data_IF_348131068967
#
_entry.id   IF_348131068967
#
_cell.length_a   1.000
_cell.length_b   1.000
_cell.length_c   1.000
_cell.angle_alpha   90.00
_cell.angle_beta   90.00
_cell.angle_gamma   90.00
#
_symmetry.space_group_name_H-M   'P 1'
#
loop_
_entity.id
_entity.type
_entity.pdbx_description
1 polymer ?
#
# COMPACT_ATOMS: atom_id res chain seq x y z
N UNK A 1 -20.70 -4.15 -1.63
CA UNK A 1 -20.98 -2.83 -0.78
C UNK A 1 -19.95 -2.84 0.25
N UNK A 2 -19.17 -1.77 0.23
CA UNK A 2 -18.05 -1.39 1.29
C UNK A 2 -18.28 -0.91 2.60
N UNK A 3 -18.21 -1.15 3.78
CA UNK A 3 -18.52 -0.67 4.84
C UNK A 3 -16.84 0.11 5.69
N UNK A 4 -17.10 0.90 6.02
CA UNK A 4 -15.77 1.66 6.46
C UNK A 4 -16.19 2.41 7.58
N UNK A 5 -15.16 2.15 8.99
CA UNK A 5 -15.71 2.48 10.17
C UNK A 5 -14.62 3.96 10.43
N UNK A 6 -14.60 5.03 10.10
CA UNK A 6 -14.10 6.56 10.56
C UNK A 6 -13.85 6.72 11.87
N UNK A 7 -12.62 6.25 12.38
CA UNK A 7 -12.48 7.40 13.95
C UNK A 7 -11.62 8.39 13.45
N UNK A 8 -12.63 9.26 13.80
CA UNK A 8 -12.26 11.01 13.40
C UNK A 8 -13.01 11.28 14.66
N UNK A 9 -12.44 12.63 15.43
CA UNK A 9 -12.89 13.54 16.25
C UNK A 9 -13.62 14.45 15.74
N UNK A 10 -13.39 15.24 14.49
CA UNK A 10 -13.88 16.47 13.98
C UNK A 10 -15.47 15.94 13.47
N UNK A 11 -16.15 16.12 13.62
CA UNK A 11 -17.88 16.31 13.52
C UNK A 11 -17.98 16.51 11.71
N UNK A 12 -17.47 17.81 11.25
CA UNK A 12 -17.40 18.41 10.71
C UNK A 12 -16.80 17.46 9.05
N UNK A 13 -15.77 16.77 9.55
CA UNK A 13 -15.11 16.02 8.90
C UNK A 13 -15.67 14.42 8.44
N UNK A 14 -16.12 14.07 9.48
CA UNK A 14 -16.84 12.78 9.26
C UNK A 14 -18.35 12.94 8.14
N UNK A 15 -19.17 14.20 8.49
CA UNK A 15 -20.00 14.69 7.60
C UNK A 15 -19.62 14.93 6.17
N UNK A 16 -18.18 15.17 5.79
CA UNK A 16 -17.66 15.38 4.28
C UNK A 16 -17.50 14.54 4.23
N UNK A 17 -17.19 13.29 4.83
CA UNK A 17 -16.44 11.86 4.53
C UNK A 17 -17.83 11.00 4.01
N UNK A 18 -19.09 11.24 5.03
CA UNK A 18 -20.34 11.05 4.67
C UNK A 18 -20.87 11.12 3.65
N UNK A 19 -20.49 12.81 2.41
CA UNK A 19 -21.08 12.75 1.78
C UNK A 19 -20.29 12.72 0.45
N UNK A 20 -18.84 12.71 0.19
CA UNK A 20 -18.04 11.57 -0.64
C UNK A 20 -18.78 10.25 -0.22
N UNK A 21 -19.41 9.20 0.10
CA UNK A 21 -19.81 8.23 -0.28
C UNK A 21 -21.26 8.06 -0.74
N UNK A 22 -22.02 9.23 -0.70
CA UNK A 22 -23.43 9.56 -1.56
C UNK A 22 -23.63 8.85 -2.53
N UNK A 23 -24.25 7.19 -3.05
CA UNK A 23 -24.01 7.28 -4.82
C UNK A 23 -22.64 6.24 -4.87
N UNK A 24 -22.29 5.96 -4.21
CA UNK A 24 -21.03 5.01 -4.26
C UNK A 24 -21.57 3.66 -3.72
N UNK A 25 -20.23 2.77 -3.87
CA UNK A 25 -20.44 1.32 -3.31
C UNK A 25 -20.01 1.47 -1.84
N UNK A 26 -19.40 2.81 -1.19
CA UNK A 26 -18.84 2.59 -0.17
C UNK A 26 -20.23 3.66 1.43
N UNK A 27 -20.10 2.59 2.38
CA UNK A 27 -20.65 3.49 3.31
C UNK A 27 -19.90 4.05 4.76
N UNK A 28 -19.28 4.80 4.90
CA UNK A 28 -18.87 5.26 6.38
C UNK A 28 -19.90 5.15 7.76
N UNK A 29 -19.22 4.45 8.56
CA UNK A 29 -19.41 4.75 9.85
C UNK A 29 -19.07 5.26 10.68
N UNK A 30 -19.64 6.06 11.90
CA UNK A 30 -19.17 6.68 12.54
C UNK A 30 -18.70 6.79 13.95
N UNK A 31 -18.17 7.42 14.84
CA UNK A 31 -18.05 6.24 16.62
C UNK A 31 -19.04 6.44 17.33
N UNK A 32 -19.90 7.18 17.03
CA UNK A 32 -21.35 7.24 17.29
C UNK A 32 -22.76 6.13 16.87
N UNK A 33 -22.20 5.92 15.61
CA UNK A 33 -23.00 4.96 15.56
C UNK A 33 -22.78 3.57 15.97
N UNK A 34 -21.66 3.56 16.14
CA UNK A 34 -21.40 2.38 16.76
C UNK A 34 -21.21 1.68 18.22
N UNK A 35 -21.49 3.39 18.91
CA UNK A 35 -21.50 3.07 20.32
C UNK A 35 -19.88 3.48 20.51
N UNK A 36 -18.87 3.93 19.77
CA UNK A 36 -17.47 3.95 20.27
C UNK A 36 -17.57 4.97 21.81
N UNK A 37 -17.88 6.09 21.04
CA UNK A 37 -18.18 6.60 22.51
C UNK A 37 -18.89 6.72 23.83
N UNK A 38 -18.90 5.57 24.18
CA UNK A 38 -19.82 5.03 25.40
C UNK A 38 -19.12 3.42 25.92
N UNK A 39 -17.80 3.28 24.94
CA UNK A 39 -16.89 2.37 25.24
C UNK A 39 -16.10 3.41 27.15
N UNK A 40 -16.23 2.53 28.02
CA UNK A 40 -15.82 2.93 29.22
C UNK A 40 -14.95 1.74 29.54
N UNK A 41 -13.50 1.91 29.93
CA UNK A 41 -12.52 0.54 30.42
C UNK A 41 -12.53 0.78 31.75
N UNK A 42 -12.96 -1.07 32.22
CA UNK A 42 -12.35 -1.01 33.50
C UNK A 42 -10.83 -1.41 33.96
N UNK A 43 -11.45 -1.50 35.50
CA UNK A 43 -9.44 -1.82 36.01
C UNK A 43 -9.34 -3.06 35.75
N UNK A 44 -10.12 -4.38 35.00
CA UNK A 44 -9.60 -5.67 35.30
C UNK A 44 -8.78 -5.97 34.18
N UNK A 45 -8.75 -5.72 33.10
CA UNK A 45 -7.75 -5.54 31.83
C UNK A 45 -7.11 -4.43 31.16
N UNK A 46 -6.19 -4.64 30.06
CA UNK A 46 -5.25 -3.74 29.98
C UNK A 46 -6.66 -2.55 28.53
N UNK A 47 -7.17 -1.66 28.54
CA UNK A 47 -7.81 -0.96 27.79
C UNK A 47 -7.56 -1.70 26.48
N UNK A 48 -6.35 -1.71 25.61
CA UNK A 48 -6.33 -2.17 24.22
C UNK A 48 -7.01 -3.67 24.07
N UNK A 49 -6.77 -4.57 24.98
CA UNK A 49 -7.91 -5.74 25.14
C UNK A 49 -9.41 -5.70 25.20
N UNK A 50 -9.68 -4.63 25.93
CA UNK A 50 -10.93 -4.23 26.50
C UNK A 50 -11.63 -3.43 25.09
N UNK A 51 -11.02 -2.83 24.38
CA UNK A 51 -11.21 -1.91 23.54
C UNK A 51 -10.96 -2.96 21.93
N UNK A 52 -10.72 -3.86 22.06
CA UNK A 52 -10.37 -4.88 20.91
C UNK A 52 -11.72 -6.13 21.12
N UNK A 53 -12.11 -6.43 22.51
CA UNK A 53 -13.41 -6.95 22.89
C UNK A 53 -14.71 -6.04 22.16
N UNK A 54 -14.77 -4.90 22.66
CA UNK A 54 -15.85 -4.07 21.71
C UNK A 54 -15.64 -4.05 20.34
N UNK A 55 -14.64 -3.51 19.59
CA UNK A 55 -14.57 -3.33 18.45
C UNK A 55 -15.19 -4.64 18.07
N UNK A 56 -14.31 -5.71 17.86
CA UNK A 56 -14.81 -6.89 17.31
C UNK A 56 -16.08 -7.10 17.24
N UNK A 57 -17.35 -7.20 18.44
CA UNK A 57 -18.26 -7.30 18.21
C UNK A 57 -19.23 -6.11 17.08
N UNK A 58 -18.54 -4.77 17.65
CA UNK A 58 -19.27 -4.05 16.36
C UNK A 58 -19.28 -4.13 15.05
N UNK A 59 -17.24 -4.44 14.91
CA UNK A 59 -17.13 -4.71 13.24
C UNK A 59 -18.33 -6.17 13.01
N UNK A 60 -18.43 -7.57 13.88
CA UNK A 60 -19.50 -8.36 13.27
C UNK A 60 -20.67 -7.91 13.04
N UNK A 61 -21.34 -6.92 14.14
CA UNK A 61 -22.63 -6.87 14.04
C UNK A 61 -22.62 -5.30 13.02
N UNK A 62 -22.29 -4.55 12.64
CA UNK A 62 -21.97 -3.69 11.20
C UNK A 62 -21.40 -3.96 10.07
N UNK A 63 -20.93 -5.10 10.27
CA UNK A 63 -19.97 -5.87 8.96
C UNK A 63 -19.21 -4.42 8.56
N UNK A 64 -18.08 -4.36 9.31
CA UNK A 64 -17.02 -3.47 8.80
C UNK A 64 -15.94 -3.89 8.00
N UNK A 65 -15.61 -2.91 6.92
CA UNK A 65 -14.59 -3.97 6.28
C UNK A 65 -12.94 -3.47 6.48
N UNK A 66 -12.85 -2.42 6.39
CA UNK A 66 -11.89 -1.52 6.70
C UNK A 66 -12.11 -0.43 8.01
N UNK A 67 -11.17 0.22 8.48
CA UNK A 67 -11.38 1.09 9.51
C UNK A 67 -10.12 2.23 8.67
N UNK A 68 -10.96 3.47 8.74
CA UNK A 68 -9.87 4.68 8.14
C UNK A 68 -9.99 5.35 9.59
N UNK A 69 -8.38 5.48 9.64
CA UNK A 69 -8.11 6.07 11.65
C UNK A 69 -7.29 7.35 11.48
N UNK A 70 -7.39 8.67 11.43
CA UNK A 70 -7.21 9.72 12.19
C UNK A 70 -6.06 9.65 12.98
N UNK A 71 -4.70 10.26 13.02
CA UNK A 71 -3.21 9.98 13.60
C UNK A 71 -3.30 11.22 14.98
N UNK A 72 -4.29 12.10 14.62
CA UNK A 72 -4.47 13.48 15.47
C UNK A 72 -6.17 12.85 16.32
N UNK A 73 -6.54 12.57 17.69
CA UNK A 73 -7.74 12.31 18.42
C UNK A 73 -7.76 13.22 19.48
N UNK A 74 -6.80 14.01 19.19
CA UNK A 74 -6.78 14.84 20.85
C UNK A 74 -8.05 16.03 21.19
N UNK A 75 -8.57 15.89 20.37
CA UNK A 75 -9.64 16.93 20.40
C UNK A 75 -10.91 16.11 21.27
N UNK A 76 -11.25 14.77 20.82
CA UNK A 76 -12.69 14.36 21.70
C UNK A 76 -12.20 13.37 22.37
N UNK A 77 -12.29 13.54 23.99
CA UNK A 77 -12.04 12.99 24.73
C UNK A 77 -12.73 11.78 25.64
N UNK A 78 -13.91 11.53 24.61
CA UNK A 78 -14.40 10.50 24.64
C UNK A 78 -13.91 8.59 23.98
N UNK A 79 -12.86 9.77 22.83
CA UNK A 79 -12.47 8.55 22.16
C UNK A 79 -10.79 8.24 22.78
N UNK A 80 -10.65 6.25 22.61
CA UNK A 80 -9.02 6.74 22.77
C UNK A 80 -7.92 7.10 22.24
N UNK A 81 -6.94 7.01 22.58
CA UNK A 81 -5.33 7.29 22.00
C UNK A 81 -5.34 6.48 20.88
N UNK A 82 -4.92 6.90 19.58
CA UNK A 82 -4.33 7.14 18.32
C UNK A 82 -3.86 5.40 18.69
N UNK A 83 -2.58 5.36 19.58
CA UNK A 83 -1.88 4.21 19.51
C UNK A 83 -2.80 3.12 20.31
N UNK A 84 -3.91 3.23 21.03
CA UNK A 84 -4.68 2.07 21.59
C UNK A 84 -5.29 1.64 20.26
N UNK A 85 -6.21 2.58 20.10
CA UNK A 85 -7.32 2.12 18.85
C UNK A 85 -6.04 1.46 17.47
N UNK A 86 -5.12 1.64 17.04
CA UNK A 86 -3.50 0.99 16.45
C UNK A 86 -3.87 -0.53 16.99
N UNK A 87 -3.29 -0.60 18.41
CA UNK A 87 -3.14 -2.00 18.74
C UNK A 87 -4.14 -2.65 18.93
N UNK A 88 -5.37 -2.45 19.40
CA UNK A 88 -6.57 -3.24 19.55
C UNK A 88 -6.95 -3.29 17.94
N UNK A 89 -7.03 -2.68 16.81
CA UNK A 89 -7.32 -3.22 15.14
C UNK A 89 -5.99 -3.92 15.01
N UNK A 90 -4.90 -4.10 15.50
CA UNK A 90 -4.03 -4.76 14.85
C UNK A 90 -4.52 -6.33 15.74
N UNK A 91 -4.36 -6.60 16.97
CA UNK A 91 -5.03 -7.72 17.35
C UNK A 91 -5.98 -8.43 16.50
N UNK A 92 -6.83 -7.66 16.23
CA UNK A 92 -8.04 -8.25 15.65
C UNK A 92 -7.66 -8.57 14.26
N UNK A 93 -6.88 -8.24 13.76
CA UNK A 93 -6.72 -8.54 12.54
C UNK A 93 -7.13 -7.95 11.49
N UNK A 94 -7.64 -6.76 12.00
CA UNK A 94 -8.69 -5.60 10.90
C UNK A 94 -7.62 -4.64 9.88
N UNK A 95 -8.40 -4.69 9.03
CA UNK A 95 -7.54 -4.20 7.91
C UNK A 95 -7.95 -1.75 8.16
N UNK A 96 -6.50 -1.40 8.13
CA UNK A 96 -6.76 -0.02 8.61
C UNK A 96 -6.33 0.82 7.64
N UNK A 97 -6.17 1.43 7.37
CA UNK A 97 -5.85 2.87 6.28
C UNK A 97 -6.04 4.08 7.82
N UNK A 98 -4.96 4.52 7.60
CA UNK A 98 -4.57 6.02 8.53
C UNK A 98 -4.24 7.25 7.75
N UNK A 99 -4.48 8.35 7.84
CA UNK A 99 -4.34 9.69 7.29
C UNK A 99 -3.88 10.46 8.45
N UNK A 100 -3.50 11.86 8.04
CA UNK A 100 -2.84 12.93 8.98
C UNK A 100 -3.86 14.10 7.94
N UNK A 101 -4.77 14.91 9.42
CA UNK A 101 -5.30 16.09 8.29
C UNK A 101 -3.80 17.63 8.06
N UNK A 102 -4.56 18.04 7.17
CA UNK A 102 -3.53 19.25 6.77
C UNK A 102 -2.10 19.35 5.80
N UNK A 103 -2.32 20.35 5.38
CA UNK A 103 -0.90 20.76 4.93
C UNK A 103 -1.12 20.08 3.13
N UNK A 104 -0.11 20.75 2.10
CA UNK A 104 0.19 20.03 0.74
C UNK A 104 1.24 19.17 1.25
N UNK A 105 1.34 18.26 0.34
CA UNK A 105 2.02 17.50 0.07
C UNK A 105 3.13 17.70 -0.79
N UNK A 106 4.61 17.92 -0.10
CA UNK A 106 5.74 18.33 -0.94
C UNK A 106 6.83 16.89 -0.77
N UNK A 107 7.86 17.66 -1.45
CA UNK A 107 9.12 16.24 -2.06
C UNK A 107 9.31 16.32 -0.95
N UNK A 108 10.08 17.44 -0.01
CA UNK A 108 10.44 17.01 1.81
C UNK A 108 9.33 16.28 2.39
N UNK A 109 8.62 16.32 2.33
CA UNK A 109 7.52 15.44 3.12
C UNK A 109 7.65 13.72 2.99
N UNK A 110 8.14 13.21 1.63
CA UNK A 110 8.04 11.93 1.69
C UNK A 110 8.73 11.53 1.91
N UNK A 111 10.09 11.61 2.05
CA UNK A 111 11.05 10.80 2.43
C UNK A 111 10.85 10.34 4.37
N UNK A 112 10.67 11.36 4.86
CA UNK A 112 10.13 10.95 6.18
C UNK A 112 8.85 9.83 6.28
N UNK A 113 8.21 10.10 5.09
CA UNK A 113 6.85 9.37 4.99
C UNK A 113 7.23 7.67 4.52
N UNK A 114 8.34 7.60 3.61
CA UNK A 114 8.76 6.44 3.09
C UNK A 114 9.24 5.74 4.13
N UNK A 115 10.35 6.33 4.86
CA UNK A 115 10.77 5.75 6.00
C UNK A 115 10.12 5.17 7.14
N UNK A 116 8.78 6.18 7.61
CA UNK A 116 7.36 5.83 8.53
C UNK A 116 6.86 4.05 7.82
N UNK A 117 6.39 4.65 6.55
CA UNK A 117 6.01 3.47 5.74
C UNK A 117 6.50 2.18 6.01
N UNK A 118 8.20 2.10 6.15
CA UNK A 118 9.06 1.19 6.39
C UNK A 118 8.93 0.54 8.35
N UNK A 119 8.78 1.18 9.05
CA UNK A 119 8.94 1.24 10.62
C UNK A 119 7.50 1.35 11.02
N UNK A 120 6.19 1.50 10.21
CA UNK A 120 5.00 1.55 10.64
C UNK A 120 3.68 0.23 10.02
N UNK A 121 4.51 0.51 8.67
CA UNK A 121 3.71 -0.39 7.69
C UNK A 121 2.60 -1.50 7.98
N UNK A 122 3.42 -2.73 8.85
CA UNK A 122 3.36 -3.43 8.99
C UNK A 122 1.37 -3.18 9.92
N UNK A 123 1.05 -2.25 10.38
CA UNK A 123 -0.35 -1.44 11.06
C UNK A 123 -0.93 -1.25 10.28
N UNK A 124 -1.33 -0.23 9.01
CA UNK A 124 -1.69 0.09 8.77
C UNK A 124 -0.93 1.05 7.49
N UNK A 125 -2.07 1.23 6.04
CA UNK A 125 -1.93 1.58 4.95
C UNK A 125 -1.79 3.05 4.70
N UNK A 126 -1.33 3.50 4.81
CA UNK A 126 -1.18 5.28 4.78
C UNK A 126 -1.80 5.86 3.26
N UNK A 127 -2.97 6.33 3.74
CA UNK A 127 -3.56 7.38 2.61
C UNK A 127 -3.22 8.57 2.42
N UNK A 128 -2.82 9.11 1.09
CA UNK A 128 -1.73 10.48 1.00
C UNK A 128 -3.06 11.19 1.26
N UNK A 129 -2.48 12.71 2.00
CA UNK A 129 -2.92 13.94 2.57
C UNK A 129 -3.83 14.46 1.65
N UNK A 130 -2.97 14.51 0.36
CA UNK A 130 -3.59 15.25 -1.04
C UNK A 130 -5.68 14.49 -1.28
N UNK A 131 -5.31 12.91 -0.81
CA UNK A 131 -6.55 12.41 -0.97
C UNK A 131 -7.74 12.48 -0.11
N UNK A 132 -7.02 12.94 1.15
CA UNK A 132 -8.08 13.36 2.70
C UNK A 132 -8.81 14.87 2.85
N UNK A 133 -7.71 15.48 2.38
CA UNK A 133 -7.90 17.35 2.68
C UNK A 133 -7.67 17.99 1.43
N UNK A 134 -6.86 17.57 0.54
CA UNK A 134 -6.28 17.85 -0.76
C UNK A 134 -7.32 17.94 -1.96
N UNK A 135 -6.78 17.92 -2.93
CA UNK A 135 -7.15 18.42 -4.35
C UNK A 135 -7.54 17.15 -5.25
N UNK A 136 -7.31 15.70 -4.34
CA UNK A 136 -7.85 14.72 -4.73
C UNK A 136 -8.60 14.16 -3.97
N UNK A 137 -9.62 14.69 -3.69
CA UNK A 137 -10.49 14.50 -2.37
C UNK A 137 -11.18 13.10 -2.98
N UNK A 138 -11.71 13.13 -4.45
CA UNK A 138 -12.50 12.41 -5.35
C UNK A 138 -12.10 11.03 -5.21
N UNK A 139 -11.14 11.06 -4.79
CA UNK A 139 -10.11 9.67 -5.15
C UNK A 139 -10.29 9.38 -4.11
N UNK A 140 -10.77 9.20 -3.04
CA UNK A 140 -10.55 8.67 -1.02
C UNK A 140 -11.90 7.38 -1.30
N UNK A 141 -12.76 7.74 -1.67
CA UNK A 141 -13.77 6.62 -1.87
C UNK A 141 -13.47 5.07 -2.79
N UNK A 142 -13.10 5.55 -4.08
CA UNK A 142 -12.62 4.89 -4.53
C UNK A 142 -10.86 4.04 -4.19
N UNK A 143 -10.26 4.65 -3.92
CA UNK A 143 -8.86 4.04 -3.44
C UNK A 143 -9.42 2.80 -1.99
N UNK A 144 -10.71 3.35 -1.02
CA UNK A 144 -10.82 2.69 -0.06
C UNK A 144 -11.66 1.72 -0.21
N UNK A 145 -12.23 1.51 -1.29
CA UNK A 145 -12.93 0.18 -1.93
C UNK A 145 -11.97 -0.51 -2.27
N UNK A 146 -10.66 0.01 -3.14
CA UNK A 146 -9.92 -0.87 -3.76
C UNK A 146 -8.74 -1.59 -2.88
N UNK A 147 -8.74 -0.93 -1.99
CA UNK A 147 -7.87 -1.39 -0.89
C UNK A 147 -8.45 -2.11 0.46
N UNK A 148 -9.91 -2.24 0.62
CA UNK A 148 -10.78 -3.09 1.30
C UNK A 148 -10.97 -4.38 0.20
N UNK A 149 -11.23 -3.90 -0.93
CA UNK A 149 -11.08 -5.52 -2.07
C UNK A 149 -9.68 -6.21 -1.93
N UNK A 150 -9.03 -5.52 -1.92
CA UNK A 150 -7.28 -6.15 -2.39
C UNK A 150 -7.07 -6.97 -0.93
N UNK A 151 -7.75 -6.85 0.45
CA UNK A 151 -7.59 -7.51 1.90
C UNK A 151 -8.32 -8.58 1.67
N UNK A 152 -10.05 -8.52 0.94
CA UNK A 152 -10.78 -9.47 1.09
C UNK A 152 -10.00 -10.33 -0.32
N UNK A 153 -9.74 -10.07 -1.23
CA UNK A 153 -8.95 -10.96 -2.53
C UNK A 153 -7.76 -12.11 -1.91
N UNK A 154 -7.14 -11.61 -0.86
CA UNK A 154 -5.92 -12.39 -0.60
C UNK A 154 -6.72 -12.82 0.85
N UNK A 155 -7.68 -12.47 1.62
CA UNK A 155 -8.48 -13.38 2.30
C UNK A 155 -9.49 -14.93 1.74
N UNK A 156 -10.03 -14.53 1.35
CA UNK A 156 -10.68 -15.33 -0.07
C UNK A 156 -9.62 -16.29 -0.75
N UNK A 157 -8.77 -15.82 -1.22
CA UNK A 157 -7.57 -17.13 -1.61
C UNK A 157 -6.93 -17.76 -0.55
N UNK A 158 -6.46 -17.70 0.91
CA UNK A 158 -6.41 -18.32 1.37
C UNK A 158 -7.37 -19.38 2.21
N UNK A 159 -9.06 -18.52 2.18
CA UNK A 159 -9.92 -19.47 2.60
C UNK A 159 -10.22 -20.53 1.85
N UNK A 160 -10.12 -20.48 0.53
CA UNK A 160 -10.00 -21.38 -0.79
C UNK A 160 -8.61 -22.57 -0.80
N UNK A 161 -7.44 -22.00 -0.01
CA UNK A 161 -6.36 -23.06 0.18
C UNK A 161 -5.90 -23.26 1.98
N UNK A 162 -6.77 -23.89 2.43
CA UNK A 162 -6.62 -23.18 3.60
C UNK A 162 -5.47 -23.95 4.32
N UNK A 163 -4.55 -25.12 3.47
CA UNK A 163 -3.01 -25.97 3.47
C UNK A 163 -2.19 -24.76 3.60
N UNK A 164 -2.21 -23.77 3.01
CA UNK A 164 -1.55 -22.52 3.69
C UNK A 164 -1.00 -22.19 4.19
N UNK A 165 -2.23 -22.10 5.79
CA UNK A 165 -2.21 -21.78 7.11
C UNK A 165 -1.29 -23.07 7.70
N UNK A 166 -1.38 -23.98 7.16
CA UNK A 166 0.02 -25.44 7.87
C UNK A 166 1.27 -24.06 7.21
N UNK A 167 1.84 -24.11 9.21
CA UNK A 167 3.01 -23.56 9.12
C UNK A 167 4.47 -24.34 8.71
N UNK A 168 3.82 -24.98 7.80
CA UNK A 168 5.24 -25.42 6.64
C UNK A 168 5.57 -24.24 5.64
N UNK A 169 4.39 -23.31 5.33
CA UNK A 169 4.52 -22.39 4.32
C UNK A 169 5.36 -20.91 4.91
N UNK A 170 6.41 -21.00 3.85
CA UNK A 170 7.08 -19.47 4.21
C UNK A 170 5.99 -18.53 3.91
N UNK A 171 6.02 -17.10 4.69
CA UNK A 171 5.06 -15.74 4.42
C UNK A 171 5.00 -15.33 2.54
N UNK A 172 6.96 -15.65 2.10
CA UNK A 172 6.72 -15.63 0.47
C UNK A 172 5.78 -16.47 -0.19
N UNK A 173 6.11 -17.87 0.08
CA UNK A 173 5.68 -19.12 -0.83
C UNK A 173 3.90 -18.71 -0.72
N UNK A 174 3.19 -18.28 0.71
CA UNK A 174 1.86 -18.34 0.45
C UNK A 174 1.63 -16.67 -0.11
N UNK A 175 2.23 -15.81 -0.04
CA UNK A 175 1.79 -14.94 -1.22
C UNK A 175 1.95 -14.81 -2.67
N UNK A 176 2.80 -15.29 -2.70
CA UNK A 176 3.10 -16.18 -4.48
C UNK A 176 2.12 -16.76 -4.91
N UNK A 177 1.41 -17.80 -3.90
CA UNK A 177 0.43 -18.81 -4.11
C UNK A 177 -0.85 -17.91 -3.94
N UNK A 178 -1.17 -17.11 -3.31
CA UNK A 178 -2.54 -16.04 -3.27
C UNK A 178 -2.24 -14.94 -4.77
N UNK A 179 -1.13 -14.89 -5.17
CA UNK A 179 -0.77 -13.86 -6.57
C UNK A 179 -0.90 -14.90 -7.95
N UNK A 180 -1.43 -16.33 -7.57
CA UNK A 180 -1.05 -17.15 -8.53
C UNK A 180 -0.38 -17.73 -9.38
N UNK A 181 1.01 -17.43 -8.81
CA UNK A 181 2.31 -17.35 -8.92
C UNK A 181 3.41 -17.99 -8.47
N UNK A 182 3.41 -19.35 -7.89
CA UNK A 182 4.60 -19.95 -7.26
C UNK A 182 6.14 -19.47 -7.37
N UNK A 183 6.24 -18.95 -8.68
CA UNK A 183 8.07 -18.55 -8.77
C UNK A 183 8.29 -16.79 -8.27
N UNK A 184 7.22 -16.70 -7.77
CA UNK A 184 7.35 -15.32 -7.60
C UNK A 184 7.69 -15.03 -5.80
N UNK A 185 7.98 -16.98 -5.39
CA UNK A 185 8.66 -16.60 -3.70
C UNK A 185 10.32 -15.98 -3.84
N UNK A 186 10.78 -16.28 -4.86
CA UNK A 186 12.14 -15.51 -4.76
C UNK A 186 12.26 -14.81 -5.36
N UNK A 187 11.61 -13.71 -5.80
CA UNK A 187 11.19 -12.05 -5.91
C UNK A 187 10.70 -11.51 -4.66
N UNK A 188 10.42 -12.22 -3.93
CA UNK A 188 9.72 -11.90 -2.61
C UNK A 188 10.65 -12.01 -1.59
N UNK A 189 11.91 -13.03 -1.26
CA UNK A 189 12.75 -12.86 -0.26
C UNK A 189 13.54 -12.24 0.43
N UNK A 190 13.81 -11.17 -0.79
CA UNK A 190 14.33 -9.88 -0.81
C UNK A 190 14.01 -8.48 0.09
N UNK A 191 12.42 -9.19 0.67
CA UNK A 191 11.50 -8.43 1.32
C UNK A 191 10.95 -8.69 2.65
N UNK A 192 11.71 -10.35 3.00
CA UNK A 192 10.97 -11.03 3.93
C UNK A 192 12.25 -10.50 5.01
N UNK A 193 13.39 -10.06 4.80
CA UNK A 193 14.41 -10.20 5.64
C UNK A 193 14.06 -8.70 7.20
N UNK A 194 13.33 -7.89 6.59
CA UNK A 194 13.41 -6.55 7.55
C UNK A 194 12.14 -7.10 8.25
N UNK A 195 11.27 -8.21 7.68
CA UNK A 195 9.50 -8.09 7.99
C UNK A 195 9.31 -9.76 9.34
N UNK A 196 10.44 -10.33 9.11
CA UNK A 196 10.18 -11.80 9.36
C UNK A 196 9.51 -11.78 10.93
N UNK A 197 9.71 -10.91 11.82
CA UNK A 197 8.81 -10.77 12.89
C UNK A 197 7.69 -10.52 12.84
N UNK A 198 7.25 -9.61 11.81
CA UNK A 198 5.97 -9.25 11.51
C UNK A 198 5.25 -10.41 11.21
N UNK A 199 5.35 -11.14 10.94
CA UNK A 199 4.53 -12.67 10.69
C UNK A 199 4.53 -13.37 11.67
N UNK A 200 5.24 -13.43 12.60
CA UNK A 200 5.53 -14.21 13.95
C UNK A 200 4.13 -14.80 14.83
N UNK A 201 3.98 -15.30 15.31
CA UNK A 201 2.34 -16.32 15.98
C UNK A 201 2.30 -15.09 16.75
N UNK A 202 0.81 -14.86 17.44
CA UNK A 202 0.58 -13.76 18.55
C UNK A 202 0.98 -14.86 19.87
N UNK A 203 1.31 -14.34 20.98
CA UNK A 203 1.40 -15.07 22.24
C UNK A 203 0.38 -15.43 22.58
N UNK A 204 0.38 -16.87 23.09
CA UNK A 204 -1.18 -17.65 23.49
C UNK A 204 -2.16 -17.05 24.15
N UNK A 205 -1.97 -15.96 25.02
CA UNK A 205 -2.86 -15.38 25.52
C UNK A 205 -4.39 -13.74 24.37
N UNK A 206 -3.73 -14.18 23.62
CA UNK A 206 -4.13 -12.78 22.61
C UNK A 206 -5.02 -13.78 21.83
N UNK A 207 -4.56 -15.00 21.19
CA UNK A 207 -6.12 -15.61 20.41
C UNK A 207 -7.54 -15.51 20.67
N UNK A 208 -8.02 -14.90 21.88
CA UNK A 208 -9.18 -14.94 22.34
C UNK A 208 -9.95 -13.60 21.88
N UNK A 209 -9.62 -12.54 21.13
CA UNK A 209 -9.91 -11.37 20.50
C UNK A 209 -9.70 -11.14 18.98
N UNK A 210 -8.80 -12.25 18.20
CA UNK A 210 -8.98 -11.93 16.77
C UNK A 210 -10.33 -12.49 16.20
N UNK A 211 -10.78 -11.54 15.18
CA UNK A 211 -11.43 -11.97 14.27
C UNK A 211 -11.88 -13.64 13.49
N UNK A 212 -10.90 -13.79 12.92
CA UNK A 212 -10.32 -15.15 12.80
C UNK A 212 -8.80 -15.18 12.56
N UNK A 213 -8.11 -16.20 12.34
CA UNK A 213 -7.08 -16.92 12.09
C UNK A 213 -6.42 -16.02 10.56
N UNK A 214 -7.33 -16.86 9.50
CA UNK A 214 -7.56 -16.20 8.04
C UNK A 214 -7.39 -14.79 8.05
N UNK A 215 -8.24 -14.08 8.71
CA UNK A 215 -8.64 -12.64 7.87
C UNK A 215 -7.40 -12.07 9.05
N UNK A 216 -6.68 -12.08 10.10
CA UNK A 216 -5.19 -11.70 10.48
C UNK A 216 -4.12 -11.67 9.59
N UNK A 217 -4.16 -13.03 9.51
CA UNK A 217 -2.98 -13.31 8.59
C UNK A 217 -2.94 -13.07 6.96
N UNK A 218 -4.31 -13.02 6.54
CA UNK A 218 -4.49 -11.89 5.06
C UNK A 218 -4.40 -10.44 5.10
N UNK A 219 -4.66 -9.94 6.68
CA UNK A 219 -4.26 -8.37 6.77
C UNK A 219 -2.30 -8.34 6.80
N UNK A 220 -2.20 -9.45 7.45
CA UNK A 220 -0.55 -9.11 7.24
C UNK A 220 0.04 -9.05 5.93
N UNK A 221 -0.75 -10.33 4.87
CA UNK A 221 0.04 -10.55 3.66
C UNK A 221 -0.16 -9.20 3.06
N UNK A 222 -1.52 -8.56 3.35
CA UNK A 222 -2.41 -7.39 2.34
C UNK A 222 -1.51 -6.30 2.64
N UNK A 223 -0.88 -6.14 4.25
CA UNK A 223 0.20 -5.21 4.64
C UNK A 223 1.56 -4.94 4.18
N UNK A 224 2.11 -6.51 3.96
CA UNK A 224 3.29 -6.56 3.42
C UNK A 224 3.26 -5.81 1.69
N UNK A 225 2.39 -6.70 1.00
CA UNK A 225 2.13 -6.58 -0.26
C UNK A 225 1.94 -5.07 -0.45
N UNK A 226 0.98 -4.50 -0.06
CA UNK A 226 0.78 -3.00 -0.19
C UNK A 226 2.43 -2.14 0.16
N UNK A 227 2.62 -2.46 0.99
CA UNK A 227 3.08 -1.24 1.92
C UNK A 227 4.96 -1.21 2.10
N UNK A 228 5.14 -2.50 1.76
CA UNK A 228 6.75 -2.80 1.37
C UNK A 228 6.71 -3.03 -0.39
N UNK A 229 6.14 -4.27 -1.19
CA UNK A 229 6.44 -4.83 -2.22
C UNK A 229 5.59 -3.72 -3.26
N UNK A 230 4.57 -3.17 -3.30
CA UNK A 230 3.83 -2.34 -4.42
C UNK A 230 4.57 -0.65 -3.96
N UNK A 231 5.05 -0.19 -2.45
CA UNK A 231 5.63 0.83 -2.24
C UNK A 231 6.95 1.05 -2.72
N UNK A 232 7.80 0.09 -2.13
CA UNK A 232 8.70 0.20 -2.71
C UNK A 232 9.04 -0.54 -3.92
N UNK A 233 9.26 0.22 -5.18
CA UNK A 233 9.39 -0.98 -6.53
C UNK A 233 10.16 -2.02 -6.68
N UNK A 234 9.86 -3.13 -7.01
CA UNK A 234 11.11 -4.55 -7.53
C UNK A 234 10.22 -5.08 -8.58
N UNK A 235 9.11 -6.32 -8.12
CA UNK A 235 8.82 -7.08 -8.56
C UNK A 235 7.53 -6.52 -9.15
N UNK A 236 6.56 -5.68 -8.96
CA UNK A 236 5.55 -4.78 -9.08
C UNK A 236 5.64 -2.94 -9.38
N UNK A 237 5.64 -2.07 -10.56
CA UNK A 237 6.20 -1.08 -11.06
C UNK A 237 4.91 -0.57 -10.85
N UNK A 238 4.54 0.68 -10.27
CA UNK A 238 3.57 1.63 -10.40
C UNK A 238 3.67 1.95 -12.32
N UNK A 239 2.56 2.56 -12.93
CA UNK A 239 2.95 2.51 -14.41
C UNK A 239 3.75 4.16 -14.35
N UNK A 240 4.29 5.08 -13.93
CA UNK A 240 5.32 5.74 -14.44
C UNK A 240 6.49 5.26 -14.03
N UNK A 241 6.82 4.16 -13.27
CA UNK A 241 8.13 3.71 -13.10
C UNK A 241 8.21 2.11 -14.30
N UNK A 242 6.85 1.74 -14.84
CA UNK A 242 6.78 0.71 -15.51
C UNK A 242 7.53 1.37 -17.10
N UNK A 243 7.09 2.66 -16.93
CA UNK A 243 7.31 3.49 -18.30
C UNK A 243 8.93 3.88 -18.24
N UNK A 244 9.47 4.42 -16.77
CA UNK A 244 10.81 4.94 -17.22
C UNK A 244 11.84 3.44 -17.12
N UNK A 245 11.37 2.23 -16.60
CA UNK A 245 11.96 0.50 -16.71
C UNK A 245 12.13 0.37 -18.30
N UNK A 246 11.31 0.57 -19.15
CA UNK A 246 11.19 0.97 -20.82
C UNK A 246 11.95 1.91 -21.27
N UNK A 247 12.45 2.95 -20.87
CA UNK A 247 13.35 4.28 -20.63
C UNK A 247 12.70 4.71 -21.75
N UNK A 248 11.52 4.97 -21.18
CA UNK A 248 10.33 6.20 -21.54
C UNK A 248 9.59 7.09 -20.58
N UNK A 249 9.99 8.38 -21.10
CA UNK A 249 9.40 9.54 -19.95
C UNK A 249 7.78 9.47 -20.05
N UNK A 250 7.57 9.39 -18.31
CA UNK A 250 6.10 9.20 -18.32
C UNK A 250 5.36 9.70 -19.06
N UNK A 251 5.47 11.27 -19.29
CA UNK A 251 4.61 11.91 -20.08
C UNK A 251 4.06 11.51 -20.87
N UNK A 252 4.94 10.76 -21.82
CA UNK A 252 4.93 10.06 -23.04
C UNK A 252 3.47 9.73 -23.37
N UNK A 253 2.55 9.06 -22.37
CA UNK A 253 1.13 8.52 -22.46
C UNK A 253 0.56 9.40 -22.83
N UNK A 254 0.65 10.52 -22.85
CA UNK A 254 -0.58 11.63 -23.32
C UNK A 254 -0.22 11.82 -24.58
N UNK A 255 0.90 11.74 -25.32
CA UNK A 255 1.00 11.66 -26.62
C UNK A 255 0.75 10.39 -27.70
N UNK A 256 1.55 9.47 -26.80
CA UNK A 256 1.50 8.56 -27.34
C UNK A 256 0.78 7.29 -26.67
N UNK A 257 -0.97 7.03 -26.66
CA UNK A 257 -1.63 6.37 -26.05
C UNK A 257 -1.52 5.09 -26.13
N UNK A 258 -1.13 4.82 -27.44
CA UNK A 258 -0.81 3.14 -27.72
C UNK A 258 0.74 2.63 -27.09
N UNK A 259 1.19 3.35 -26.23
CA UNK A 259 2.24 2.62 -25.18
C UNK A 259 1.58 1.58 -24.23
N UNK A 260 0.19 2.21 -24.08
CA UNK A 260 -0.27 1.57 -22.80
C UNK A 260 -1.15 0.24 -23.48
N UNK A 261 -1.18 -0.36 -25.03
CA UNK A 261 -1.39 -1.44 -25.31
C UNK A 261 -0.18 -2.30 -25.31
N UNK A 262 0.86 -1.72 -25.50
CA UNK A 262 2.26 -2.58 -25.53
C UNK A 262 2.85 -2.44 -23.67
N UNK A 263 2.31 -2.06 -22.84
CA UNK A 263 2.66 -2.39 -21.38
C UNK A 263 1.24 -3.36 -21.13
N UNK A 264 -0.28 -3.47 -21.70
CA UNK A 264 -1.33 -3.92 -21.00
C UNK A 264 -1.25 -5.41 -20.66
N UNK A 265 -0.15 -6.68 -21.74
CA UNK A 265 0.01 -7.57 -21.12
C UNK A 265 1.03 -7.29 -20.08
N UNK A 266 1.53 -6.78 -19.33
CA UNK A 266 2.24 -6.66 -18.01
C UNK A 266 1.40 -6.45 -16.91
N UNK A 267 0.03 -6.04 -17.08
CA UNK A 267 -0.51 -5.35 -16.09
C UNK A 267 -0.97 -6.20 -15.01
N UNK A 268 -0.57 -5.38 -14.02
CA UNK A 268 -1.40 -6.68 -12.32
C UNK A 268 -2.41 -6.36 -12.08
N UNK A 269 -3.01 -7.27 -11.98
CA UNK A 269 -4.52 -7.62 -11.62
C UNK A 269 -4.61 -8.91 -10.30
N UNK A 270 -3.39 -8.67 -9.43
CA UNK A 270 -3.37 -9.35 -8.29
C UNK A 270 -4.34 -8.21 -7.70
N UNK A 271 -4.35 -8.68 -5.60
CA UNK A 271 -4.79 -7.65 -4.76
C UNK A 271 -3.81 -6.25 -4.66
N UNK A 272 -4.92 -5.18 -4.30
CA UNK A 272 -4.46 -3.99 -4.41
C UNK A 272 -4.61 -3.47 -6.49
N UNK A 273 -4.42 -4.23 -7.10
CA UNK A 273 -4.67 -3.34 -8.27
C UNK A 273 -5.26 -2.68 -9.01
N UNK A 274 -6.39 -2.45 -8.33
CA UNK A 274 -7.28 -1.69 -8.74
C UNK A 274 -7.12 0.09 -7.84
N UNK A 275 -6.29 -0.01 -6.94
CA UNK A 275 -5.54 1.33 -6.43
C UNK A 275 -5.42 2.33 -7.27
N UNK A 276 -3.98 1.57 -8.08
CA UNK A 276 -3.44 2.17 -9.64
C UNK A 276 -3.20 1.58 -10.43
N UNK A 277 -2.38 2.08 -11.92
CA UNK A 277 -2.16 0.95 -12.70
C UNK A 277 -0.64 0.41 -12.16
N UNK A 278 -0.76 -1.04 -12.04
CA UNK A 278 0.45 -1.44 -11.44
C UNK A 278 0.95 -2.36 -12.56
N UNK A 279 2.12 -2.83 -12.96
CA UNK A 279 2.42 -3.85 -13.76
C UNK A 279 4.08 -4.82 -13.06
N UNK A 280 4.06 -5.59 -13.77
CA UNK A 280 4.71 -7.00 -13.54
C UNK A 280 6.19 -6.41 -14.14
N UNK A 281 7.16 -6.58 -13.43
CA UNK A 281 8.68 -6.43 -14.28
C UNK A 281 8.95 -7.51 -14.81
N UNK A 282 8.71 -8.40 -14.56
CA UNK A 282 9.05 -9.51 -15.66
C UNK A 282 8.49 -9.71 -16.77
N UNK A 283 7.22 -9.25 -16.53
CA UNK A 283 6.41 -9.49 -18.05
C UNK A 283 6.54 -7.97 -19.01
N UNK A 284 7.50 -7.05 -18.06
CA UNK A 284 8.27 -5.84 -19.32
C UNK A 284 9.37 -6.00 -19.54
N UNK A 285 10.11 -7.16 -18.75
CA UNK A 285 11.33 -8.02 -19.71
C UNK A 285 11.13 -8.68 -20.77
N UNK A 286 9.91 -9.11 -20.70
CA UNK A 286 9.44 -9.86 -22.18
C UNK A 286 9.02 -9.47 -22.97
N UNK A 287 8.52 -8.37 -22.87
CA UNK A 287 8.36 -7.21 -24.05
C UNK A 287 9.55 -6.80 -24.47
N UNK A 288 10.62 -6.22 -23.40
CA UNK A 288 12.06 -5.60 -24.25
C UNK A 288 12.75 -6.39 -25.02
N UNK A 289 12.38 -8.07 -24.40
CA UNK A 289 13.05 -9.65 -25.08
C UNK A 289 13.03 -9.16 -26.57
N UNK A 290 11.78 -9.13 -26.53
CA UNK A 290 10.47 -9.08 -28.05
C UNK A 290 10.84 -8.02 -29.01
N UNK A 291 11.25 -6.89 -28.20
CA UNK A 291 11.50 -5.59 -28.73
C UNK A 291 13.24 -5.33 -29.49
N UNK A 292 14.33 -6.23 -28.96
CA UNK A 292 15.39 -6.51 -28.77
C UNK A 292 16.21 -5.07 -28.39
N UNK A 293 15.78 -5.37 -26.80
CA UNK A 293 15.95 -4.75 -25.51
C UNK A 293 15.62 -2.40 -25.72
N UNK A 294 14.76 -2.64 -26.91
CA UNK A 294 14.51 -1.44 -26.93
C UNK A 294 13.01 -1.43 -27.37
N UNK A 295 11.68 -0.99 -26.62
CA UNK A 295 10.49 -0.89 -26.53
C UNK A 295 10.56 -0.27 -27.60
N UNK A 296 10.93 1.17 -28.57
CA UNK A 296 10.57 1.87 -29.44
C UNK A 296 10.82 0.78 -31.07
N UNK A 297 11.10 -0.30 -30.71
CA UNK A 297 11.36 -1.15 -31.98
C UNK A 297 10.20 -1.83 -32.29
N UNK A 298 8.95 -1.45 -31.46
CA UNK A 298 7.84 -2.65 -31.29
C UNK A 298 6.59 -1.75 -32.38
N UNK A 299 6.94 -2.40 -33.24
CA UNK A 299 5.56 -2.26 -34.44
C UNK A 299 4.41 -1.68 -34.53
N UNK A 300 3.83 -0.84 -33.29
CA UNK A 300 3.01 0.04 -32.87
C UNK A 300 3.23 1.11 -33.35
N UNK A 301 4.71 1.08 -32.52
CA UNK A 301 5.90 2.66 -32.34
C UNK A 301 6.36 3.47 -33.58
N UNK A 302 6.27 2.22 -35.07
CA UNK A 302 7.16 2.11 -36.03
C UNK A 302 6.35 3.85 -36.91
N UNK A 303 7.68 4.64 -36.66
CA UNK A 303 7.84 6.02 -37.33
C UNK A 303 6.89 7.18 -36.26
N UNK A 304 6.75 6.64 -35.16
CA UNK A 304 5.86 7.75 -33.75
C UNK A 304 7.07 7.65 -32.82
N UNK A 305 8.15 8.91 -32.81
CA UNK A 305 8.98 9.07 -31.68
C UNK A 305 8.63 9.13 -30.19
N UNK A 306 9.21 8.70 -29.25
CA UNK A 306 8.89 8.20 -28.28
C UNK A 306 10.14 9.30 -27.15
N UNK A 307 9.65 10.06 -26.19
CA UNK A 307 10.94 10.85 -25.46
C UNK A 307 11.56 9.76 -24.45
N UNK A 308 12.78 9.61 -24.82
CA UNK A 308 13.50 8.99 -23.31
C UNK A 308 14.05 9.54 -22.40
N UNK A 309 14.15 8.39 -21.28
CA UNK A 309 14.57 9.46 -20.13
C UNK A 309 16.58 9.30 -20.71
N UNK A 310 16.79 8.00 -21.20
CA UNK A 310 18.16 7.84 -21.63
C UNK A 310 18.47 7.94 -23.15
N UNK A 311 18.44 9.20 -23.92
CA UNK A 311 18.62 8.67 -25.33
C UNK A 311 19.96 8.42 -25.71
N UNK A 312 20.63 8.69 -24.27
CA UNK A 312 22.40 8.13 -25.62
C UNK A 312 22.45 6.73 -25.54
N UNK A 313 21.60 5.81 -24.70
CA UNK A 313 21.36 4.39 -23.75
C UNK A 313 20.16 4.21 -24.17
N UNK A 314 19.76 3.64 -25.40
CA UNK A 314 18.37 2.90 -25.53
C UNK A 314 18.18 2.38 -24.93
N UNK A 315 18.86 1.35 -24.85
CA UNK A 315 18.71 0.00 -24.04
C UNK A 315 19.12 -0.05 -22.49
N UNK A 316 19.79 1.01 -22.00
CA UNK A 316 19.25 1.07 -20.49
C UNK A 316 18.42 1.26 -19.57
N UNK A 317 18.08 0.75 -18.48
CA UNK A 317 16.96 0.72 -17.43
C UNK A 317 16.85 2.22 -16.57
N UNK A 318 15.97 2.71 -17.03
CA UNK A 318 15.67 3.92 -16.30
C UNK A 318 14.66 3.94 -14.97
N UNK A 319 14.66 4.46 -14.19
CA UNK A 319 13.62 5.06 -12.79
C UNK A 319 12.69 5.96 -12.79
N UNK A 320 11.97 5.54 -12.02
CA UNK A 320 11.14 7.07 -10.84
C UNK A 320 11.96 6.90 -9.56
N UNK A 321 12.19 8.83 -9.56
CA UNK A 321 13.14 8.77 -8.18
C UNK A 321 11.83 8.43 -7.14
N UNK A 322 11.55 7.59 -5.78
CA UNK A 322 10.93 7.81 -5.24
C UNK A 322 10.46 9.18 -4.40
N UNK A 323 10.92 10.03 -3.93
CA UNK A 323 11.05 11.21 -3.39
C UNK A 323 10.29 12.24 -4.31
N UNK A 324 10.95 12.38 -5.34
CA UNK A 324 10.79 13.64 -6.57
C UNK A 324 9.33 13.06 -7.28
N UNK A 325 9.59 11.90 -7.33
CA UNK A 325 8.37 11.56 -8.59
C UNK A 325 8.94 11.60 -9.98
N UNK A 326 10.05 12.41 -10.23
CA UNK A 326 10.80 12.73 -11.82
C UNK A 326 11.83 11.48 -12.29
N UNK A 327 11.99 11.08 -13.30
CA UNK A 327 12.03 10.35 -14.21
C UNK A 327 13.72 10.64 -14.13
N UNK A 328 14.79 9.42 -13.43
CA UNK A 328 15.82 9.40 -13.46
C UNK A 328 16.50 8.78 -14.60
N UNK A 329 18.27 8.29 -14.70
CA UNK A 329 18.91 7.43 -15.37
C UNK A 329 19.35 6.69 -14.29
N UNK A 330 20.16 5.88 -14.68
CA UNK A 330 20.84 4.69 -13.52
C UNK A 330 21.95 5.46 -12.88
N UNK A 331 22.76 6.45 -13.42
CA UNK A 331 23.67 7.30 -13.39
C UNK A 331 23.44 8.16 -12.28
N UNK A 332 22.32 8.25 -12.19
CA UNK A 332 21.80 9.85 -11.68
C UNK A 332 20.96 9.03 -9.85
N UNK A 333 21.19 7.68 -10.20
CA UNK A 333 20.49 6.77 -9.30
C UNK A 333 21.22 6.77 -7.91
N UNK A 334 21.10 6.84 -6.73
CA UNK A 334 22.20 6.98 -5.57
C UNK A 334 22.35 5.32 -5.42
N UNK A 335 23.13 5.33 -4.29
CA UNK A 335 23.15 3.84 -3.35
C UNK A 335 22.14 3.63 -2.95
N UNK A 336 21.31 2.78 -2.84
CA UNK A 336 20.35 2.28 -2.32
C UNK A 336 20.63 2.26 -0.35
N UNK A 337 19.78 3.36 0.36
CA UNK A 337 19.97 3.54 1.90
C UNK A 337 19.53 1.83 2.17
N UNK A 338 20.45 1.92 3.13
CA UNK A 338 19.55 0.60 4.19
C UNK A 338 18.54 0.45 5.02
N UNK A 339 17.71 1.60 4.95
CA UNK A 339 16.01 1.18 5.30
C UNK A 339 15.15 0.46 3.93
N UNK A 340 15.67 1.05 2.85
CA UNK A 340 15.09 -0.15 1.70
C UNK A 340 15.50 -1.11 1.33
N UNK A 341 14.16 -2.10 1.19
CA UNK A 341 14.33 -3.30 1.23
C UNK A 341 15.10 -3.84 -0.05
N UNK A 342 16.07 -5.01 0.36
CA UNK A 342 17.11 -5.54 -0.68
C UNK A 342 16.57 -5.82 -1.75
N UNK A 343 15.31 -6.62 -1.64
CA UNK A 343 14.13 -6.62 -2.65
C UNK A 343 13.46 -5.69 -3.72
N UNK A 344 13.79 -4.64 -3.32
CA UNK A 344 13.25 -3.02 -4.27
C UNK A 344 14.13 -2.48 -5.15
N UNK A 345 15.02 -3.90 -5.89
CA UNK A 345 15.69 -3.57 -6.85
C UNK A 345 15.18 -2.24 -8.21
N UNK A 346 14.18 -1.71 -7.87
CA UNK A 346 14.15 -0.61 -8.81
C UNK A 346 13.69 0.61 -8.31
N UNK A 347 13.15 0.48 -6.64
CA UNK A 347 13.54 1.52 -5.77
C UNK A 347 14.26 2.37 -5.40
N UNK A 348 14.94 3.63 -6.75
CA UNK A 348 15.48 4.74 -6.65
C UNK A 348 14.86 5.92 -5.73
N UNK A 349 16.74 6.32 -5.60
CA UNK A 349 16.50 7.96 -5.34
C UNK A 349 17.74 8.82 -5.57
N UNK A 350 17.16 9.92 -6.48
CA UNK A 350 18.09 10.37 -7.36
C UNK A 350 19.38 11.15 -6.10
N UNK A 351 20.13 10.79 -6.46
CA UNK A 351 21.95 11.44 -5.48
C UNK A 351 21.50 12.69 -5.12
N UNK A 352 20.99 13.50 -5.92
CA UNK A 352 21.33 15.21 -5.37
C UNK A 352 19.93 15.18 -4.56
N UNK A 353 18.84 14.38 -4.82
CA UNK A 353 17.89 14.82 -4.16
C UNK A 353 18.46 14.24 -2.83
N UNK A 354 18.87 13.02 -2.51
CA UNK A 354 19.17 12.55 -0.91
C UNK A 354 19.89 13.14 -0.15
N UNK A 355 20.91 14.09 -1.18
CA UNK A 355 21.90 14.72 -0.72
C UNK A 355 21.32 15.87 0.17
N UNK A 356 20.42 16.18 -0.48
CA UNK A 356 19.58 17.48 -0.11
C UNK A 356 18.93 17.13 1.20
N UNK A 357 18.41 15.84 1.28
CA UNK A 357 17.29 15.65 2.39
C UNK A 357 17.85 14.55 3.36
N UNK A 358 18.86 13.85 2.91
CA UNK A 358 19.75 12.87 4.09
C UNK A 358 19.48 13.66 5.40
N UNK A 359 20.52 14.76 5.32
CA UNK A 359 20.95 15.38 6.67
C UNK A 359 19.56 15.88 7.44
N UNK A 360 18.57 16.32 7.26
CA UNK A 360 16.95 16.37 7.75
C UNK A 360 16.90 15.35 7.89
N UNK A 361 16.61 14.11 7.49
CA UNK A 361 15.97 13.08 7.83
C UNK A 361 16.85 11.89 8.60
N UNK A 362 18.02 12.52 9.11
CA UNK A 362 19.24 11.44 9.80
C UNK A 362 19.92 10.58 9.16
N UNK A 363 20.06 10.15 8.00
CA UNK A 363 20.46 9.37 7.20
C UNK A 363 21.79 10.11 6.62
#
# INVERSE_FOLDING_TARGET
>A
MCRVLIIEDEGPKITTYKDFSKGSGLTFLSPPEIGLGKFDATDKESVEEQLAKFLRDQIATHGIDLVLLDTDLSRDRKLQTHSSYKSALRELGMPVCRYQKGGTASSLEQLPQLQRTIRDGASAIWIPKAVVSGDRTDELVPRLVSISQGFKDIEAALQAQPQLLEGRHSPTEVLAAVLGDQNLSDEFLGYAAQNLVYFAKPEVDHEGYQISEVQRYATQLGYWLFNYIITFPGPILRKDAALAYLNIHPDELAQNPELLQIIAPAQYSGPFGEVEGYYWRFQLIHILDECGGDVGNHPILAGKPVRRIDPDNLGALAFVCMVSGKPITAEQAAVSPDWVPSGASEAKIDETVLEELGPLAGI
#
